data_IF_320216365166
#
_entry.id   IF_320216365166
#
_cell.length_a   1.000
_cell.length_b   1.000
_cell.length_c   1.000
_cell.angle_alpha   90.00
_cell.angle_beta   90.00
_cell.angle_gamma   90.00
#
_symmetry.space_group_name_H-M   'P 1'
#
loop_
_entity.id
_entity.type
_entity.pdbx_description
1 polymer ?
#
# COMPACT_ATOMS: atom_id res chain seq x y z
N UNK A 1 4.51 -18.08 -1.01
CA UNK A 1 3.99 -16.97 -1.73
C UNK A 1 3.68 -15.86 -0.96
N UNK A 2 4.45 -14.91 -1.59
CA UNK A 2 4.22 -13.17 -0.60
C UNK A 2 2.62 -13.03 -0.51
N UNK A 3 2.10 -12.28 0.21
CA UNK A 3 0.35 -11.86 0.25
C UNK A 3 0.82 -10.60 0.00
N UNK A 4 0.04 -10.23 -1.40
CA UNK A 4 -0.09 -8.80 -1.94
C UNK A 4 -1.18 -8.48 -1.48
N UNK A 5 -0.69 -6.56 -1.06
CA UNK A 5 -1.94 -5.71 -0.36
C UNK A 5 -1.77 -4.88 -1.86
N UNK A 6 -2.92 -3.65 -2.35
CA UNK A 6 -3.14 -2.95 -2.75
C UNK A 6 -3.72 -2.03 -1.97
N UNK A 7 -2.60 -0.95 -1.28
CA UNK A 7 -3.04 -0.12 -0.40
C UNK A 7 -3.54 1.36 -0.90
N UNK A 8 -4.93 1.91 -0.97
CA UNK A 8 -5.47 3.40 -1.53
C UNK A 8 -5.15 4.20 -0.18
N UNK A 9 -4.58 4.96 -0.60
CA UNK A 9 -4.59 6.13 1.04
C UNK A 9 -3.97 7.32 0.73
N UNK A 10 -4.60 8.16 0.78
CA UNK A 10 -4.29 10.20 -0.38
C UNK A 10 -3.21 11.02 0.96
N UNK A 11 -3.33 10.17 1.75
CA UNK A 11 -2.84 10.65 2.89
C UNK A 11 -1.09 10.09 2.97
N UNK A 12 0.22 10.98 2.75
CA UNK A 12 1.42 10.38 2.47
C UNK A 12 2.32 9.95 3.82
N UNK A 13 1.76 10.49 4.96
CA UNK A 13 2.43 10.06 6.39
C UNK A 13 1.16 8.93 7.19
N UNK A 14 0.28 8.57 6.59
CA UNK A 14 -0.60 8.16 6.62
C UNK A 14 -0.20 6.33 5.96
N UNK A 15 0.02 6.66 4.68
CA UNK A 15 0.65 5.82 3.91
C UNK A 15 1.80 4.65 3.84
N UNK A 16 2.73 6.24 4.39
CA UNK A 16 4.04 5.28 4.97
C UNK A 16 4.00 4.41 6.20
N UNK A 17 3.19 4.52 7.13
CA UNK A 17 3.08 4.01 8.72
C UNK A 17 2.20 2.75 8.27
N UNK A 18 1.67 2.64 7.23
CA UNK A 18 0.62 1.50 7.42
C UNK A 18 1.61 0.35 6.05
N UNK A 19 2.40 0.97 5.25
CA UNK A 19 2.90 0.18 4.36
C UNK A 19 4.40 -0.01 4.79
N UNK A 20 4.67 0.39 6.18
CA UNK A 20 6.09 -0.20 6.78
C UNK A 20 4.92 -1.00 7.71
N UNK A 21 4.01 -1.38 8.48
CA UNK A 21 3.64 -2.09 9.28
C UNK A 21 3.41 -2.84 8.50
N UNK A 22 2.75 -3.18 7.38
CA UNK A 22 2.37 -4.55 6.60
C UNK A 22 3.92 -5.29 5.87
N UNK A 23 4.88 -4.09 5.52
CA UNK A 23 6.39 -5.06 5.15
C UNK A 23 6.34 -5.31 5.86
N UNK A 24 6.85 -5.18 7.15
CA UNK A 24 7.53 -5.80 8.68
C UNK A 24 7.06 -7.07 8.64
N UNK A 25 5.27 -7.13 8.17
CA UNK A 25 4.93 -8.56 8.47
C UNK A 25 5.18 -8.91 7.70
N UNK A 26 5.83 -8.91 6.40
CA UNK A 26 6.06 -9.87 5.19
C UNK A 26 4.88 -9.92 4.25
N UNK A 27 4.58 -8.43 3.94
CA UNK A 27 3.55 -8.21 3.25
C UNK A 27 4.01 -7.67 1.68
N UNK A 28 3.64 -7.69 0.26
CA UNK A 28 4.20 -7.11 -0.58
C UNK A 28 3.20 -6.05 -0.63
N UNK A 29 3.38 -4.87 -0.47
CA UNK A 29 2.90 -3.81 -0.49
C UNK A 29 2.94 -2.75 -1.58
N UNK A 30 2.06 -2.47 -2.77
CA UNK A 30 1.47 -1.39 -3.28
C UNK A 30 0.85 -0.88 -3.35
N UNK A 31 1.38 0.86 -3.20
CA UNK A 31 0.55 2.01 -2.38
C UNK A 31 0.37 2.80 -4.03
N UNK A 32 -1.41 3.01 -4.07
CA UNK A 32 -1.56 4.21 -4.65
C UNK A 32 -2.50 5.12 -3.72
N UNK A 33 -2.01 6.60 -4.23
CA UNK A 33 -2.40 7.88 -3.58
C UNK A 33 -4.16 8.00 -4.05
N UNK A 34 -4.24 7.43 -4.84
CA UNK A 34 -5.58 8.16 -5.42
C UNK A 34 -6.16 6.57 -6.16
N UNK A 35 -7.64 6.22 -5.97
CA UNK A 35 -8.54 5.31 -6.57
C UNK A 35 -8.08 5.35 -7.88
N UNK A 36 -8.38 6.36 -9.02
CA UNK A 36 -7.55 5.76 -10.40
C UNK A 36 -6.40 4.93 -10.22
N UNK A 37 -5.61 5.37 -9.52
CA UNK A 37 -4.05 4.90 -9.49
C UNK A 37 -3.95 3.68 -8.90
N UNK A 38 -4.61 2.90 -8.31
CA UNK A 38 -4.92 1.85 -7.73
C UNK A 38 -5.96 0.56 -8.65
N UNK A 39 -6.39 1.27 -9.85
CA UNK A 39 -6.68 0.61 -10.93
C UNK A 39 -6.42 0.46 -12.02
N UNK A 40 -5.35 1.62 -12.76
CA UNK A 40 -3.84 1.08 -13.77
C UNK A 40 -2.88 0.20 -13.12
N UNK A 41 -2.96 0.05 -11.81
CA UNK A 41 -1.62 -1.03 -11.21
C UNK A 41 -2.50 -2.44 -11.51
#
# INVERSE_FOLDING_TARGET
MSKQILLIEDDPDLAELISDYLTMNYYDVHHAGLGQEGLDL
#
